data_IF_509290691009
#
_entry.id   IF_509290691009
#
_cell.length_a   1.000
_cell.length_b   1.000
_cell.length_c   1.000
_cell.angle_alpha   90.00
_cell.angle_beta   90.00
_cell.angle_gamma   90.00
#
_symmetry.space_group_name_H-M   'P 1'
#
loop_
_entity.id
_entity.type
_entity.pdbx_description
1 polymer ?
#
# COMPACT_ATOMS: atom_id res chain seq x y z
N UNK A 1 3.15 -2.76 7.74
CA UNK A 1 2.98 -1.46 7.18
C UNK A 1 2.52 -1.54 6.03
N UNK A 2 2.36 -3.18 4.94
CA UNK A 2 1.99 -2.88 3.43
C UNK A 2 0.47 -2.74 3.42
N UNK A 3 0.18 -4.01 4.21
CA UNK A 3 -1.32 -4.11 4.74
C UNK A 3 -2.04 -2.97 5.28
N UNK A 4 -1.24 -2.08 6.24
CA UNK A 4 -1.54 -0.64 6.68
C UNK A 4 -1.59 -0.01 5.73
N UNK A 5 -0.79 0.35 4.68
CA UNK A 5 -0.76 1.41 3.72
C UNK A 5 -1.81 1.10 2.43
N UNK A 6 -2.21 0.27 2.32
CA UNK A 6 -3.53 -0.45 1.24
C UNK A 6 -4.72 -0.23 1.98
N UNK A 7 -5.12 -0.29 3.74
CA UNK A 7 -5.96 0.01 3.76
C UNK A 7 -6.11 1.98 4.52
N UNK A 8 -5.01 2.44 4.00
CA UNK A 8 -5.18 3.80 4.16
C UNK A 8 -5.51 4.43 3.01
N UNK A 9 -5.04 3.97 1.93
CA UNK A 9 -5.00 4.22 0.54
C UNK A 9 -6.40 4.29 -0.11
N UNK A 10 -7.93 3.09 0.92
CA UNK A 10 -8.83 2.85 0.40
C UNK A 10 -9.64 4.09 1.21
N UNK A 11 -9.15 5.17 2.14
CA UNK A 11 -9.50 6.34 2.51
C UNK A 11 -9.60 7.33 2.29
N UNK A 12 -7.93 7.22 1.70
CA UNK A 12 -7.09 8.74 1.32
C UNK A 12 -7.02 8.30 -0.09
N UNK A 13 -6.88 9.50 -0.79
CA UNK A 13 -6.06 9.53 -2.26
C UNK A 13 -4.55 8.94 -1.83
N UNK A 14 -4.37 7.96 -3.03
CA UNK A 14 -3.19 7.52 -3.50
C UNK A 14 -1.82 8.20 -2.95
N UNK A 15 -1.64 9.46 -3.02
CA UNK A 15 -0.65 10.46 -3.10
C UNK A 15 -0.56 11.09 -1.43
N UNK A 16 -1.80 11.21 -0.95
CA UNK A 16 -1.63 11.75 0.38
C UNK A 16 -1.33 10.38 0.98
N UNK A 17 -1.41 9.06 0.67
CA UNK A 17 -1.21 8.21 1.72
C UNK A 17 0.22 7.77 1.68
N UNK A 18 0.87 8.07 0.50
CA UNK A 18 2.47 7.85 0.03
C UNK A 18 3.19 9.28 0.80
N UNK A 19 2.85 10.47 1.19
CA UNK A 19 3.38 11.47 1.99
C UNK A 19 3.27 10.63 3.18
N UNK A 20 2.18 10.21 3.73
CA UNK A 20 2.51 9.34 5.10
C UNK A 20 3.38 8.60 5.74
N UNK A 21 2.81 7.60 4.67
CA UNK A 21 3.76 6.22 4.87
C UNK A 21 5.30 6.50 4.37
N UNK A 22 5.73 6.92 3.53
CA UNK A 22 7.18 7.09 2.97
C UNK A 22 7.93 7.66 4.60
N UNK A 23 7.47 8.96 4.96
CA UNK A 23 8.59 8.89 6.61
C UNK A 23 8.22 8.29 7.39
N UNK A 24 7.16 7.81 7.32
CA UNK A 24 7.08 6.73 8.90
C UNK A 24 8.30 5.63 7.95
N UNK A 25 8.57 5.19 7.08
CA UNK A 25 9.35 3.88 6.73
C UNK A 25 10.32 4.18 6.54
N UNK A 26 11.07 5.55 6.57
CA UNK A 26 12.25 5.92 6.94
C UNK A 26 12.43 6.25 8.68
N UNK A 27 11.84 6.87 8.86
CA UNK A 27 11.95 6.52 10.55
C UNK A 27 12.37 5.31 10.95
N UNK A 28 11.53 4.32 10.57
CA UNK A 28 11.55 2.89 11.26
C UNK A 28 12.56 2.63 10.36
N UNK A 29 12.98 2.69 9.19
CA UNK A 29 14.32 2.47 8.97
C UNK A 29 16.02 3.09 9.91
N UNK A 30 15.91 4.13 10.38
CA UNK A 30 16.70 4.21 11.23
C UNK A 30 16.62 3.14 12.63
N UNK A 31 15.49 2.53 12.64
CA UNK A 31 15.20 1.76 13.89
C UNK A 31 15.24 0.24 13.41
N UNK A 32 15.46 -0.47 12.24
CA UNK A 32 15.46 -1.46 12.06
C UNK A 32 16.55 -1.29 10.63
N UNK A 33 17.42 -2.01 10.45
CA UNK A 33 18.58 -1.98 9.49
C UNK A 33 18.15 -2.96 8.18
N UNK A 34 16.85 -2.73 7.45
CA UNK A 34 16.70 -3.37 6.57
C UNK A 34 16.47 -2.07 5.32
N UNK A 35 16.57 -2.75 4.28
CA UNK A 35 16.74 -1.89 2.86
C UNK A 35 15.68 -1.40 2.40
N UNK A 36 15.37 -0.11 3.34
CA UNK A 36 14.63 0.74 2.94
C UNK A 36 14.06 1.52 1.45
N UNK A 37 14.46 0.80 0.31
CA UNK A 37 14.30 1.71 -0.85
C UNK A 37 13.44 0.51 -1.30
N UNK A 38 13.24 -0.79 -1.26
CA UNK A 38 12.87 -1.75 -1.72
C UNK A 38 11.27 -1.73 -0.59
N UNK A 39 11.23 -1.38 0.18
CA UNK A 39 9.82 -1.12 1.26
C UNK A 39 9.24 -0.07 0.70
N UNK A 40 9.99 0.87 0.30
CA UNK A 40 9.33 2.29 0.33
C UNK A 40 8.77 1.50 -1.80
N UNK A 41 9.57 1.34 -2.35
CA UNK A 41 8.61 0.60 -3.63
C UNK A 41 7.64 -0.10 -3.22
N UNK A 42 7.38 -1.37 -2.44
CA UNK A 42 6.44 -2.40 -1.98
C UNK A 42 5.35 -1.47 -1.32
N UNK A 43 5.36 -0.51 -0.31
CA UNK A 43 4.35 0.32 -0.15
C UNK A 43 4.20 1.37 -0.89
N UNK A 44 5.06 2.00 -1.82
CA UNK A 44 4.42 2.52 -3.23
C UNK A 44 3.34 1.38 -4.55
N UNK A 45 3.53 0.63 -4.62
CA UNK A 45 3.03 -0.35 -4.99
C UNK A 45 1.56 -0.92 -4.57
N UNK A 46 1.16 -1.21 -3.17
CA UNK A 46 0.68 -1.18 -1.98
C UNK A 46 -0.52 -0.13 -2.39
N UNK A 47 0.00 1.06 -2.25
CA UNK A 47 -0.81 2.20 -2.12
C UNK A 47 -1.89 2.00 -3.43
N UNK A 48 -1.23 1.60 -4.66
CA UNK A 48 -1.58 1.80 -5.67
C UNK A 48 -2.55 0.76 -5.71
N UNK A 49 -2.16 -0.33 -5.66
CA UNK A 49 -3.19 -1.47 -5.17
C UNK A 49 -4.73 -0.74 -4.65
N UNK A 50 -4.27 -0.68 -3.81
CA UNK A 50 -5.51 -0.36 -2.39
C UNK A 50 -6.56 0.87 -3.22
N UNK A 51 -5.62 1.71 -3.59
CA UNK A 51 -6.47 2.85 -3.95
C UNK A 51 -7.78 2.66 -5.22
N UNK A 52 -7.62 1.35 -5.98
CA UNK A 52 -8.41 0.85 -6.58
C UNK A 52 -9.53 0.54 -6.31
N UNK A 53 -10.08 0.15 -4.98
CA UNK A 53 -10.93 -0.53 -4.37
C UNK A 53 -12.02 0.72 -4.26
N UNK A 54 -12.16 2.05 -4.08
CA UNK A 54 -13.16 2.92 -3.97
C UNK A 54 -12.76 4.27 -5.18
N UNK A 55 -14.14 4.53 -5.79
CA UNK A 55 -13.98 5.67 -6.61
C UNK A 55 -13.12 6.86 -5.99
N UNK A 56 -13.44 7.22 -4.57
CA UNK A 56 -12.38 8.08 -4.33
C UNK A 56 -10.73 8.06 -4.15
N UNK A 57 -10.16 6.18 -3.79
CA UNK A 57 -9.04 6.10 -3.67
C UNK A 57 -7.58 7.21 -4.71
N UNK A 58 -8.61 7.35 -6.05
CA UNK A 58 -7.63 7.91 -6.73
C UNK A 58 -8.58 8.86 -7.65
N UNK A 59 -8.06 10.21 -8.52
CA UNK A 59 -8.64 10.84 -9.52
C UNK A 59 -9.47 10.10 -10.55
N UNK A 60 -8.49 9.05 -11.06
CA UNK A 60 -8.64 8.18 -12.31
C UNK A 60 -10.30 7.54 -12.24
N UNK A 61 -10.46 6.75 -10.99
CA UNK A 61 -11.78 6.23 -10.16
C UNK A 61 -12.71 7.44 -9.83
N UNK A 62 -12.46 8.81 -9.58
CA UNK A 62 -13.65 9.30 -9.57
C UNK A 62 -14.16 10.06 -11.04
N UNK A 63 -13.34 10.26 -12.10
CA UNK A 63 -13.57 9.86 -13.72
C UNK A 63 -14.28 9.27 -14.11
N UNK A 64 -13.77 7.80 -13.54
CA UNK A 64 -14.56 6.71 -14.45
C UNK A 64 -15.98 6.09 -13.66
N UNK A 65 -15.75 6.46 -12.68
CA UNK A 65 -17.29 6.25 -12.17
C UNK A 65 -18.33 7.54 -12.33
N UNK A 66 -17.92 8.68 -12.55
CA UNK A 66 -18.75 9.65 -12.79
C UNK A 66 -19.40 9.59 -14.34
N UNK A 67 -18.74 8.69 -15.26
CA UNK A 67 -18.86 8.33 -16.82
C UNK A 67 -19.44 6.98 -16.41
N UNK A 68 -19.60 6.35 -15.51
CA UNK A 68 -19.77 4.81 -15.08
C UNK A 68 -22.01 5.23 -15.13
N UNK A 69 -21.94 6.25 -14.43
CA UNK A 69 -23.59 6.38 -13.81
C UNK A 69 -23.50 5.44 -12.58
N UNK A 70 -22.56 4.51 -12.01
CA UNK A 70 -23.11 3.32 -11.51
C UNK A 70 -23.21 4.21 -9.84
N UNK A 71 -23.96 3.03 -8.91
CA UNK A 71 -23.82 3.72 -7.36
C UNK A 71 -22.03 3.88 -6.71
N UNK A 72 -21.88 4.40 -6.22
CA UNK A 72 -20.63 3.92 -5.30
C UNK A 72 -20.21 2.55 -4.81
N UNK A 73 -21.64 1.81 -4.04
CA UNK A 73 -21.29 0.57 -3.50
C UNK A 73 -21.58 -0.77 -5.18
N UNK A 74 -21.36 -0.06 -6.24
CA UNK A 74 -21.34 -1.16 -6.92
C UNK A 74 -20.86 -0.58 -7.71
N UNK A 75 -20.16 0.19 -8.34
CA UNK A 75 -18.19 0.29 -8.29
C UNK A 75 -17.29 -0.03 -7.52
N UNK A 76 -17.52 0.04 -6.36
CA UNK A 76 -16.41 -0.81 -5.19
C UNK A 76 -16.91 -2.09 -5.64
N UNK A 77 -17.87 -2.95 -5.84
CA UNK A 77 -18.24 -4.16 -5.83
C UNK A 77 -17.72 -4.41 -7.08
N UNK A 78 -17.32 -3.74 -8.25
CA UNK A 78 -17.38 -4.16 -9.78
C UNK A 78 -15.70 -4.27 -9.57
N UNK A 79 -14.39 -3.67 -8.82
CA UNK A 79 -13.23 -3.38 -8.45
C UNK A 79 -12.91 -4.34 -7.52
N UNK A 80 -13.44 -4.83 -6.80
CA UNK A 80 -13.52 -5.50 -5.59
C UNK A 80 -12.12 -6.79 -6.15
N UNK A 81 -12.76 -7.74 -6.82
CA UNK A 81 -12.46 -8.53 -7.30
C UNK A 81 -10.75 -8.48 -7.73
N UNK A 82 -10.52 -7.07 -8.67
CA UNK A 82 -9.49 -7.02 -9.50
C UNK A 82 -8.50 -6.03 -8.10
N UNK A 83 -8.87 -5.35 -7.43
CA UNK A 83 -7.93 -4.96 -6.52
C UNK A 83 -8.05 -6.33 -5.25
N UNK A 84 -8.49 -6.82 -4.77
CA UNK A 84 -8.01 -8.71 -4.20
C UNK A 84 -6.75 -8.93 -5.24
N UNK A 85 -7.17 -9.10 -6.51
CA UNK A 85 -5.83 -9.56 -7.04
C UNK A 85 -5.07 -9.27 -7.22
N UNK A 86 -4.54 -7.73 -7.01
CA UNK A 86 -3.82 -7.35 -7.20
C UNK A 86 -2.83 -7.04 -5.61
N UNK A 87 -3.79 -7.42 -4.87
CA UNK A 87 -3.07 -7.04 -3.14
C UNK A 87 -2.34 -8.59 -2.62
N UNK A 88 -2.92 -9.75 -3.53
CA UNK A 88 -2.72 -11.21 -3.69
C UNK A 88 -1.50 -10.96 -4.03
N UNK A 89 -1.57 -10.75 -5.55
CA UNK A 89 0.19 -10.80 -6.02
C UNK A 89 1.18 -10.20 -5.19
N UNK A 90 0.99 -8.49 -4.87
CA UNK A 90 1.84 -7.90 -4.28
C UNK A 90 2.68 -9.02 -2.97
N UNK A 91 1.10 -9.32 -2.05
CA UNK A 91 1.85 -9.93 -0.95
C UNK A 91 2.60 -11.43 -1.26
N UNK A 92 1.85 -11.94 -2.56
CA UNK A 92 2.77 -12.73 -2.66
C UNK A 92 4.46 -12.43 -3.03
N UNK A 93 4.34 -11.21 -3.57
CA UNK A 93 5.42 -10.57 -4.49
C UNK A 93 6.48 -10.64 -3.06
N UNK A 94 6.02 -9.83 -2.16
CA UNK A 94 6.48 -9.37 -0.83
C UNK A 94 7.41 -10.25 -0.01
N UNK A 95 6.14 -11.53 -0.27
CA UNK A 95 6.66 -12.62 0.64
C UNK A 95 7.97 -13.27 0.13
N UNK A 96 8.20 -13.62 -0.83
CA UNK A 96 9.35 -13.91 -2.21
C UNK A 96 10.54 -12.77 -1.75
N UNK A 97 9.94 -11.84 -1.78
CA UNK A 97 11.33 -10.64 -2.54
C UNK A 97 11.90 -10.38 -0.66
N UNK A 98 11.10 -10.22 0.53
CA UNK A 98 11.33 -10.42 1.96
C UNK A 98 11.57 -11.90 2.41
N UNK A 99 13.16 -12.40 2.27
CA UNK A 99 13.92 -13.38 2.87
C UNK A 99 13.29 -12.41 4.89
N UNK A 100 13.00 -13.36 5.48
CA UNK A 100 13.20 -13.26 7.02
C UNK A 100 14.93 -12.80 7.46
N UNK A 101 14.78 -11.71 7.52
CA UNK A 101 16.26 -11.51 8.18
C UNK A 101 16.04 -11.16 9.81
N UNK A 102 16.47 -12.10 10.33
CA UNK A 102 16.60 -11.88 11.92
C UNK A 102 17.29 -10.38 12.40
N UNK A 103 16.31 -10.07 13.16
CA UNK A 103 16.27 -8.58 13.59
C UNK A 103 17.82 -8.58 14.65
N UNK A 104 18.89 -8.07 14.51
CA UNK A 104 19.83 -8.29 15.32
C UNK A 104 19.48 -7.18 16.04
N UNK A 105 19.23 -6.98 17.50
CA UNK A 105 19.19 -6.34 18.30
C UNK A 105 20.87 -6.14 18.33
N UNK A 106 20.69 -4.67 18.53
CA UNK A 106 22.03 -4.04 18.55
C UNK A 106 22.54 -4.34 20.05
N UNK A 107 23.74 -4.99 20.17
CA UNK A 107 24.35 -5.14 21.58
C UNK A 107 24.78 -4.04 21.75
N UNK A 108 23.78 -3.18 23.42
CA UNK A 108 24.78 -2.58 23.98
C UNK A 108 25.57 -2.58 24.36
N UNK A 109 26.92 -2.80 24.12
CA UNK A 109 28.38 -2.32 24.48
C UNK A 109 28.78 -1.54 25.55
N UNK A 110 28.56 -2.32 26.56
CA UNK A 110 28.86 -1.47 27.71
C UNK A 110 30.12 -0.90 28.16
#
# INVERSE_FOLDING_TARGET
>A
MVAAAAVLSTFLTNDVALFIIVPLTITLKKLCSVPASKLIIFEALAVNAGSLLTPIGNPQNILLWGHSGISFGAFTWQMAPLALAMIASLLILAWICFKPKTVELPRRSE
#
